data_IF_717320629789
#
_entry.id   IF_717320629789
#
_cell.length_a   1.000
_cell.length_b   1.000
_cell.length_c   1.000
_cell.angle_alpha   90.00
_cell.angle_beta   90.00
_cell.angle_gamma   90.00
#
_symmetry.space_group_name_H-M   'P 1'
#
loop_
_entity.id
_entity.type
_entity.pdbx_description
1 polymer ?
#
# COMPACT_ATOMS: atom_id res chain seq x y z
N UNK A 1 8.59 -8.32 -26.22
CA UNK A 1 9.08 -7.61 -25.06
C UNK A 1 7.91 -7.10 -24.36
N UNK A 2 8.20 -7.64 -22.83
CA UNK A 2 6.75 -7.06 -22.14
C UNK A 2 7.44 -5.88 -20.61
N UNK A 3 7.50 -4.62 -21.09
CA UNK A 3 7.81 -3.50 -20.60
C UNK A 3 7.21 -2.92 -19.69
N UNK A 4 5.39 -3.35 -19.88
CA UNK A 4 4.67 -2.66 -19.40
C UNK A 4 4.09 -3.00 -17.74
N UNK A 5 5.34 -3.96 -17.49
CA UNK A 5 5.51 -4.72 -16.45
C UNK A 5 6.21 -3.51 -15.37
N UNK A 6 6.84 -3.02 -15.82
CA UNK A 6 7.78 -2.25 -15.30
C UNK A 6 7.26 -0.95 -14.36
N UNK A 7 7.24 -0.89 -13.32
CA UNK A 7 7.16 0.56 -12.72
C UNK A 7 8.11 1.90 -13.32
N UNK A 8 7.61 3.02 -13.06
CA UNK A 8 7.40 4.27 -13.16
C UNK A 8 8.70 4.49 -12.56
N UNK A 9 9.53 3.80 -11.40
CA UNK A 9 10.71 3.90 -11.36
C UNK A 9 11.71 3.22 -12.00
N UNK A 10 11.80 2.07 -12.55
CA UNK A 10 12.08 0.82 -12.89
C UNK A 10 12.09 1.48 -14.53
N UNK A 11 11.29 1.90 -14.84
CA UNK A 11 11.45 2.75 -16.61
C UNK A 11 12.59 3.86 -16.47
N UNK A 12 12.25 4.87 -15.52
CA UNK A 12 13.60 5.68 -15.12
C UNK A 12 15.00 5.33 -14.92
N UNK A 13 15.26 3.69 -14.08
CA UNK A 13 16.36 3.27 -14.34
C UNK A 13 16.63 3.06 -15.24
N UNK A 14 16.12 2.33 -15.96
CA UNK A 14 16.31 1.58 -17.19
C UNK A 14 17.18 2.62 -17.99
N UNK A 15 16.15 4.00 -18.24
CA UNK A 15 16.47 4.67 -19.38
C UNK A 15 18.16 5.44 -18.90
N UNK A 16 18.46 5.36 -17.17
CA UNK A 16 19.73 5.85 -17.26
C UNK A 16 20.74 5.33 -17.07
N UNK A 17 20.57 4.03 -17.70
CA UNK A 17 21.36 2.46 -18.21
C UNK A 17 21.73 3.34 -19.24
N UNK A 18 21.41 3.69 -20.01
CA UNK A 18 21.40 4.01 -21.32
C UNK A 18 22.12 5.16 -21.80
N UNK A 19 21.69 6.22 -20.56
CA UNK A 19 22.90 7.61 -20.50
C UNK A 19 23.91 7.47 -20.09
N UNK A 20 25.00 6.10 -19.68
CA UNK A 20 25.53 5.76 -19.17
C UNK A 20 27.12 5.03 -19.93
N UNK A 21 28.21 4.76 -20.01
CA UNK A 21 29.14 4.28 -20.62
C UNK A 21 28.81 2.41 -20.35
N UNK A 22 28.63 1.57 -20.94
CA UNK A 22 29.21 1.69 -22.59
C UNK A 22 27.91 2.15 -23.26
N UNK A 23 27.22 1.76 -22.90
CA UNK A 23 25.49 1.80 -24.12
C UNK A 23 25.43 3.55 -24.65
N UNK A 24 25.53 4.40 -23.81
CA UNK A 24 25.82 5.85 -24.54
C UNK A 24 27.00 6.02 -25.59
N UNK A 25 27.62 5.85 -25.47
CA UNK A 25 28.47 5.37 -26.99
C UNK A 25 28.29 4.51 -27.89
N UNK A 26 28.06 3.58 -27.57
CA UNK A 26 27.12 3.08 -28.10
C UNK A 26 25.99 3.01 -29.30
N UNK A 27 25.30 3.86 -28.52
CA UNK A 27 23.72 4.45 -28.79
C UNK A 27 24.07 5.62 -30.19
N UNK A 28 25.11 6.51 -29.24
CA UNK A 28 25.37 7.67 -29.94
C UNK A 28 26.18 7.49 -31.45
N UNK A 29 26.83 6.38 -31.60
CA UNK A 29 27.79 5.78 -32.91
C UNK A 29 26.50 5.35 -33.79
N UNK A 30 25.49 5.04 -33.67
CA UNK A 30 24.83 4.59 -34.37
C UNK A 30 23.27 5.69 -34.80
N UNK A 31 22.80 5.87 -35.87
CA UNK A 31 22.27 7.18 -36.03
C UNK A 31 21.00 6.51 -35.79
N UNK A 32 20.47 5.21 -36.39
CA UNK A 32 18.87 4.82 -36.17
C UNK A 32 18.96 4.05 -34.92
N UNK A 33 20.04 3.96 -34.08
CA UNK A 33 19.68 3.61 -32.63
C UNK A 33 19.31 5.20 -31.50
N UNK A 34 19.95 6.11 -32.34
CA UNK A 34 20.13 7.53 -31.18
C UNK A 34 18.82 7.98 -31.50
N UNK A 35 18.13 8.16 -32.92
CA UNK A 35 16.92 8.53 -33.10
C UNK A 35 15.84 7.67 -32.42
N UNK A 36 15.54 6.41 -31.98
CA UNK A 36 14.63 5.58 -31.30
C UNK A 36 15.00 5.94 -30.19
N UNK A 37 16.46 6.27 -29.46
CA UNK A 37 16.84 6.64 -28.08
C UNK A 37 15.97 8.03 -27.56
N UNK A 38 16.29 9.27 -28.39
CA UNK A 38 15.69 10.37 -28.08
C UNK A 38 14.22 10.27 -27.51
N UNK A 39 13.84 9.39 -28.01
CA UNK A 39 12.07 9.64 -28.01
C UNK A 39 11.87 8.57 -26.70
N UNK A 40 12.56 7.80 -26.56
CA UNK A 40 12.76 6.59 -25.14
C UNK A 40 13.07 8.06 -24.03
N UNK A 41 14.18 8.81 -24.15
CA UNK A 41 14.67 9.69 -23.57
C UNK A 41 13.57 10.84 -22.93
N UNK A 42 12.92 11.57 -23.98
CA UNK A 42 11.84 12.51 -24.21
C UNK A 42 10.56 12.14 -23.06
N UNK A 43 10.37 10.51 -22.82
CA UNK A 43 9.30 10.24 -22.59
C UNK A 43 9.59 9.54 -21.05
N UNK A 44 10.82 9.26 -21.06
CA UNK A 44 11.49 9.40 -19.17
C UNK A 44 11.64 10.42 -18.50
N UNK A 45 11.66 11.33 -19.46
CA UNK A 45 11.63 12.68 -18.57
C UNK A 45 10.34 13.51 -18.32
N UNK A 46 9.74 13.08 -19.35
CA UNK A 46 8.39 13.43 -19.01
C UNK A 46 7.65 12.60 -17.79
N UNK A 47 8.20 10.91 -17.50
CA UNK A 47 7.95 10.56 -16.38
C UNK A 47 8.34 10.82 -15.39
N UNK A 48 9.71 11.11 -15.55
CA UNK A 48 10.69 11.81 -14.14
C UNK A 48 9.62 13.12 -13.45
N UNK A 49 9.42 13.70 -14.41
CA UNK A 49 8.90 15.14 -13.90
C UNK A 49 7.08 15.33 -13.48
N UNK A 50 6.61 13.62 -14.14
CA UNK A 50 5.26 13.86 -13.33
C UNK A 50 5.16 13.14 -12.25
N UNK A 51 6.22 12.00 -12.14
CA UNK A 51 6.33 10.82 -10.89
C UNK A 51 7.38 11.84 -9.67
N UNK A 52 7.79 13.25 -9.72
CA UNK A 52 8.00 14.22 -8.91
C UNK A 52 6.99 14.42 -8.35
N UNK A 53 6.16 15.18 -9.52
CA UNK A 53 5.24 16.11 -8.40
C UNK A 53 4.22 14.93 -7.88
N UNK A 54 3.64 13.71 -8.49
CA UNK A 54 3.22 12.94 -7.64
C UNK A 54 3.10 12.35 -6.52
N UNK A 55 4.98 11.98 -6.49
CA UNK A 55 5.60 11.52 -4.91
C UNK A 55 5.39 12.74 -4.29
N UNK A 56 5.41 13.91 -4.56
CA UNK A 56 5.64 14.81 -3.21
C UNK A 56 3.52 15.18 -2.96
N UNK A 57 3.21 15.23 -4.27
CA UNK A 57 1.84 15.15 -3.98
C UNK A 57 0.81 14.43 -3.14
N UNK A 58 1.41 12.91 -2.79
CA UNK A 58 1.12 11.90 -2.30
C UNK A 58 1.71 11.39 -1.29
N UNK A 59 2.61 11.82 -0.71
CA UNK A 59 3.49 12.38 0.92
C UNK A 59 1.99 12.43 1.84
N UNK A 60 1.37 13.51 1.60
CA UNK A 60 0.34 13.58 2.81
C UNK A 60 -0.42 12.41 2.92
N UNK A 61 -0.93 11.77 2.02
CA UNK A 61 -1.75 10.64 1.71
C UNK A 61 -0.87 9.30 2.41
N UNK A 62 0.15 9.43 2.07
CA UNK A 62 1.11 8.20 2.64
C UNK A 62 1.15 8.33 4.36
N UNK A 63 1.25 9.22 4.51
CA UNK A 63 1.55 9.80 6.16
C UNK A 63 0.22 9.39 6.98
N UNK A 64 -0.72 9.98 5.82
CA UNK A 64 -2.08 9.96 7.12
C UNK A 64 -2.55 8.20 7.06
N UNK A 65 -1.92 7.07 5.28
CA UNK A 65 -2.37 5.92 5.55
C UNK A 65 -1.48 5.02 6.12
N UNK A 66 -0.30 5.78 6.70
CA UNK A 66 0.79 5.13 8.07
C UNK A 66 0.26 5.39 9.34
N UNK A 67 -0.72 6.18 9.26
CA UNK A 67 -1.25 6.49 10.67
C UNK A 67 -2.49 5.59 10.87
N UNK A 68 -3.56 5.87 9.83
CA UNK A 68 -4.29 4.97 9.93
C UNK A 68 -4.04 3.20 10.40
N UNK A 69 -2.65 2.96 9.62
CA UNK A 69 -2.62 1.72 10.11
C UNK A 69 -1.97 1.29 11.34
N UNK A 70 -1.74 2.33 12.15
CA UNK A 70 -1.03 1.98 13.33
C UNK A 70 -2.27 2.25 14.39
N UNK A 71 -3.59 3.00 14.04
CA UNK A 71 -4.99 3.38 14.96
C UNK A 71 -5.45 1.93 14.52
N UNK A 72 -5.45 1.85 13.86
CA UNK A 72 -6.05 0.52 13.55
C UNK A 72 -5.42 -1.03 14.29
N UNK A 73 -3.87 -1.21 14.19
CA UNK A 73 -3.63 -2.08 14.57
C UNK A 73 -3.78 -2.20 16.48
N UNK A 74 -3.69 -0.98 16.77
CA UNK A 74 -4.01 -0.38 18.04
C UNK A 74 -4.96 -0.90 18.69
N UNK A 75 -6.35 -0.73 17.78
CA UNK A 75 -8.14 -1.05 17.86
C UNK A 75 -7.92 -2.24 18.09
N UNK A 76 -7.86 -2.89 17.22
CA UNK A 76 -7.32 -4.63 16.86
C UNK A 76 -7.18 -5.04 18.11
N UNK A 77 -6.00 -4.57 18.66
CA UNK A 77 -5.16 -5.14 19.75
C UNK A 77 -5.85 -4.55 21.35
N UNK A 78 -6.61 -3.67 21.50
CA UNK A 78 -7.13 -3.74 22.74
C UNK A 78 -8.57 -3.92 22.48
N UNK A 79 -9.08 -4.89 21.41
CA UNK A 79 -10.52 -5.01 21.43
C UNK A 79 -10.34 -6.67 21.98
N UNK A 80 -9.20 -7.32 21.09
CA UNK A 80 -9.04 -8.87 21.39
C UNK A 80 -8.30 -8.75 23.01
N UNK A 81 -7.70 -7.91 23.15
CA UNK A 81 -7.11 -8.18 24.54
C UNK A 81 -8.39 -7.67 25.70
N UNK A 82 -9.34 -7.26 25.34
CA UNK A 82 -10.36 -6.62 26.04
C UNK A 82 -11.42 -8.07 26.02
N UNK A 83 -11.05 -8.87 25.09
CA UNK A 83 -11.93 -10.15 24.87
C UNK A 83 -11.62 -11.16 25.93
N UNK A 84 -9.94 -11.26 25.28
CA UNK A 84 -9.23 -12.49 26.00
C UNK A 84 -9.29 -12.23 27.88
N UNK A 85 -9.07 -11.05 27.88
CA UNK A 85 -8.92 -10.89 29.48
C UNK A 85 -10.60 -11.01 30.12
N UNK A 86 -11.74 -10.79 29.72
CA UNK A 86 -12.71 -11.19 30.20
C UNK A 86 -13.50 -12.38 30.39
N UNK A 87 -12.76 -13.34 29.20
CA UNK A 87 -12.92 -14.30 28.50
C UNK A 87 -12.02 -15.19 29.90
N UNK A 88 -10.93 -15.25 30.60
CA UNK A 88 -10.13 -15.20 31.46
C UNK A 88 -10.57 -15.57 32.58
N UNK A 89 -11.26 -13.93 33.46
CA UNK A 89 -11.98 -13.78 34.59
C UNK A 89 -12.78 -14.67 34.73
N UNK A 90 -14.00 -14.82 33.10
CA UNK A 90 -14.73 -15.80 33.33
C UNK A 90 -14.75 -17.59 33.63
N UNK A 91 -13.56 -17.35 33.29
CA UNK A 91 -13.18 -18.90 33.64
C UNK A 91 -12.15 -19.14 34.83
N UNK A 92 -11.56 -18.10 35.37
CA UNK A 92 -10.72 -18.30 36.67
C UNK A 92 -11.72 -17.74 38.05
N UNK A 93 -12.53 -17.44 37.79
CA UNK A 93 -13.70 -16.62 38.76
C UNK A 93 -15.16 -17.34 38.60
N UNK A 94 -14.92 -18.55 37.96
CA UNK A 94 -16.47 -19.29 37.68
C UNK A 94 -17.39 -18.21 37.27
N UNK A 95 -17.23 -17.12 37.41
CA UNK A 95 -18.56 -16.11 37.17
C UNK A 95 -19.03 -15.59 35.74
N UNK A 96 -19.94 -16.29 35.43
CA UNK A 96 -20.78 -15.70 34.04
C UNK A 96 -20.51 -14.02 33.89
N UNK A 97 -20.84 -13.28 34.76
CA UNK A 97 -20.69 -11.87 34.62
C UNK A 97 -19.99 -11.43 33.87
N UNK A 98 -18.78 -11.50 33.80
CA UNK A 98 -17.61 -11.31 32.49
C UNK A 98 -18.06 -11.64 31.33
N UNK A 99 -18.63 -12.56 30.85
CA UNK A 99 -19.30 -12.85 29.35
C UNK A 99 -20.57 -11.99 29.06
N UNK A 100 -20.95 -11.36 30.29
CA UNK A 100 -22.28 -10.30 29.94
C UNK A 100 -21.51 -8.91 29.52
N UNK A 101 -20.42 -8.73 30.28
CA UNK A 101 -19.67 -7.77 29.89
C UNK A 101 -18.97 -7.96 28.69
N UNK A 102 -18.33 -8.68 28.21
CA UNK A 102 -17.79 -8.90 26.92
C UNK A 102 -19.37 -8.95 26.18
N UNK A 103 -20.45 -9.72 26.16
CA UNK A 103 -21.57 -9.31 24.91
C UNK A 103 -22.12 -7.92 24.76
N UNK A 104 -21.95 -7.58 26.32
CA UNK A 104 -22.08 -5.62 26.29
C UNK A 104 -21.15 -4.84 25.06
N UNK A 105 -20.28 -5.05 25.74
CA UNK A 105 -18.94 -4.41 24.55
C UNK A 105 -19.07 -4.99 23.50
N UNK A 106 -19.06 -6.38 23.03
CA UNK A 106 -18.63 -7.21 21.75
C UNK A 106 -19.96 -7.68 21.25
N UNK A 107 -21.27 -7.33 21.09
CA UNK A 107 -22.50 -7.58 20.73
C UNK A 107 -22.06 -8.77 19.36
N UNK A 108 -21.65 -8.71 18.70
CA UNK A 108 -20.98 -9.15 17.26
C UNK A 108 -20.13 -10.21 17.54
N UNK A 109 -19.18 -9.82 18.68
CA UNK A 109 -18.27 -10.68 19.47
C UNK A 109 -16.71 -10.23 18.47
N UNK A 110 -16.03 -11.00 19.19
CA UNK A 110 -14.59 -10.13 18.87
C UNK A 110 -13.82 -10.16 17.19
N UNK A 111 -14.79 -11.30 16.51
CA UNK A 111 -14.65 -11.44 15.14
C UNK A 111 -15.17 -9.73 13.77
N UNK A 112 -15.61 -8.94 15.03
CA UNK A 112 -16.26 -7.65 14.34
C UNK A 112 -14.71 -7.17 13.50
N UNK A 113 -13.96 -7.49 13.66
CA UNK A 113 -12.47 -6.77 13.41
C UNK A 113 -11.78 -6.56 12.63
N UNK A 114 -12.48 -7.62 11.12
CA UNK A 114 -12.51 -7.41 10.01
C UNK A 114 -13.38 -6.99 9.32
N UNK A 115 -13.76 -5.53 9.66
CA UNK A 115 -15.07 -4.77 9.09
C UNK A 115 -14.15 -3.90 8.21
N UNK A 116 -15.07 -3.02 7.28
CA UNK A 116 -14.60 -1.55 6.98
C UNK A 116 -14.17 -0.64 7.90
N UNK A 117 -13.14 0.31 7.45
CA UNK A 117 -13.36 1.57 8.76
C UNK A 117 -14.61 1.77 8.80
N UNK A 118 -15.60 2.37 7.91
CA UNK A 118 -16.55 2.72 8.50
C UNK A 118 -17.39 2.33 9.28
N UNK A 119 -17.42 0.65 8.96
CA UNK A 119 -18.23 0.16 10.42
C UNK A 119 -17.44 0.26 11.73
N UNK A 120 -16.19 -0.24 11.94
CA UNK A 120 -15.60 0.18 12.87
C UNK A 120 -15.78 1.04 13.69
N UNK A 121 -15.90 2.51 13.10
CA UNK A 121 -16.24 4.02 13.36
C UNK A 121 -17.78 3.82 13.91
N UNK A 122 -18.52 3.30 13.39
CA UNK A 122 -20.10 3.68 13.30
C UNK A 122 -20.29 2.27 14.53
N UNK A 123 -19.56 0.80 15.15
CA UNK A 123 -19.69 0.68 16.01
C UNK A 123 -18.86 0.87 17.65
N UNK A 124 -18.03 1.61 17.17
CA UNK A 124 -17.50 1.91 18.01
C UNK A 124 -18.21 3.74 18.50
N UNK A 125 -19.09 4.31 18.24
CA UNK A 125 -20.15 5.37 18.14
C UNK A 125 -21.27 4.68 19.21
N UNK A 126 -21.54 3.32 18.70
CA UNK A 126 -22.63 2.76 19.31
C UNK A 126 -22.57 2.40 20.73
N UNK A 127 -21.21 2.03 20.79
CA UNK A 127 -21.06 1.44 22.04
C UNK A 127 -20.30 2.32 22.76
N UNK A 128 -20.02 3.91 22.52
CA UNK A 128 -19.17 5.31 23.30
C UNK A 128 -21.07 5.42 23.76
N UNK A 129 -22.21 5.87 22.94
CA UNK A 129 -23.60 5.55 23.21
C UNK A 129 -24.12 4.80 24.35
N UNK A 130 -24.09 3.54 24.08
CA UNK A 130 -24.48 2.37 25.30
C UNK A 130 -23.24 2.76 26.61
N UNK A 131 -22.50 3.36 26.69
CA UNK A 131 -21.83 2.89 27.88
C UNK A 131 -22.00 4.82 28.40
N UNK A 132 -22.70 5.38 27.98
CA UNK A 132 -23.08 6.91 28.35
C UNK A 132 -24.74 6.58 28.76
N UNK A 133 -25.19 5.73 28.34
CA UNK A 133 -26.68 5.53 28.81
C UNK A 133 -26.41 4.36 30.08
N UNK A 134 -25.68 3.59 30.33
CA UNK A 134 -25.59 1.94 31.40
C UNK A 134 -24.49 3.27 32.35
N UNK A 135 -24.72 3.57 33.53
CA UNK A 135 -23.53 3.92 33.95
C UNK A 135 -23.86 2.99 35.09
N UNK A 136 -24.14 1.76 35.32
CA UNK A 136 -24.03 1.00 35.67
C UNK A 136 -22.95 -0.19 35.23
N UNK A 137 -23.07 -0.49 33.92
CA UNK A 137 -22.49 -1.11 33.17
C UNK A 137 -21.16 -0.29 33.19
N UNK A 138 -21.11 0.71 32.85
CA UNK A 138 -19.32 1.70 32.64
C UNK A 138 -18.79 1.62 34.22
N UNK A 139 -19.81 1.75 35.12
CA UNK A 139 -18.57 1.53 36.44
C UNK A 139 -18.31 0.38 36.81
N UNK A 140 -19.53 -0.95 36.06
CA UNK A 140 -18.63 -2.50 36.26
C UNK A 140 -17.04 -2.08 35.77
N UNK A 141 -17.66 -2.51 34.20
CA UNK A 141 -16.04 -2.26 33.55
C UNK A 141 -14.75 -1.36 34.10
N UNK A 142 -15.67 -0.41 34.53
CA UNK A 142 -14.58 0.95 35.33
C UNK A 142 -13.48 0.11 36.84
N UNK A 143 -14.28 -0.99 37.08
CA UNK A 143 -13.80 -1.16 38.42
C UNK A 143 -13.00 -2.46 38.11
N UNK A 144 -13.07 -2.98 36.68
CA UNK A 144 -11.75 -3.98 36.73
C UNK A 144 -10.64 -3.39 36.20
N UNK A 145 -9.40 -3.75 36.65
CA UNK A 145 -7.87 -3.57 36.12
C UNK A 145 -7.16 -4.40 35.49
N UNK A 146 -6.51 -3.96 34.74
CA UNK A 146 -5.32 -4.68 34.04
C UNK A 146 -4.08 -3.88 34.07
N UNK A 147 -3.00 -4.14 34.51
CA UNK A 147 -1.78 -3.65 34.96
C UNK A 147 -2.25 -2.17 35.33
N UNK A 148 -2.73 -2.33 36.26
CA UNK A 148 -3.16 -0.82 37.22
C UNK A 148 -3.75 0.47 36.48
N UNK A 149 -4.47 -0.40 35.13
CA UNK A 149 -4.78 1.05 34.36
C UNK A 149 -6.75 0.04 34.46
N UNK A 150 -7.39 0.95 34.44
CA UNK A 150 -9.10 0.21 34.18
C UNK A 150 -9.09 -0.23 32.65
N UNK A 151 -10.21 -0.92 32.76
CA UNK A 151 -10.16 -1.59 31.72
C UNK A 151 -11.32 -0.69 30.92
N UNK A 152 -12.28 0.10 31.39
CA UNK A 152 -12.82 1.02 30.66
C UNK A 152 -11.58 1.96 30.10
N UNK A 153 -10.56 2.31 30.50
CA UNK A 153 -9.42 3.16 29.74
C UNK A 153 -9.01 2.68 28.50
N UNK A 154 -9.02 1.25 28.46
CA UNK A 154 -8.75 0.33 27.58
C UNK A 154 -9.88 0.32 25.94
N UNK A 155 -11.12 0.71 26.65
CA UNK A 155 -12.30 1.01 25.82
C UNK A 155 -12.50 1.97 25.34
N UNK A 156 -12.28 2.99 26.16
CA UNK A 156 -12.18 4.09 25.54
C UNK A 156 -11.02 4.76 24.62
N UNK A 157 -10.25 3.72 24.62
CA UNK A 157 -9.06 4.07 23.84
C UNK A 157 -9.17 3.37 22.66
N UNK A 158 -10.03 2.43 22.66
CA UNK A 158 -10.05 1.63 21.14
C UNK A 158 -11.32 2.69 20.60
N UNK A 159 -12.32 3.55 21.43
CA UNK A 159 -13.38 4.16 20.38
C UNK A 159 -12.08 5.42 19.97
N UNK A 160 -11.90 6.30 20.82
CA UNK A 160 -10.25 6.95 20.33
C UNK A 160 -9.92 6.26 19.18
N UNK A 161 -9.57 5.75 18.91
CA UNK A 161 -8.27 4.57 17.96
C UNK A 161 -9.41 4.24 16.54
N UNK A 162 -10.94 4.03 16.80
CA UNK A 162 -11.44 4.16 15.46
C UNK A 162 -11.83 5.47 14.98
N UNK A 163 -12.35 6.52 16.11
CA UNK A 163 -12.68 7.86 15.67
C UNK A 163 -11.35 8.83 14.66
N UNK A 164 -10.69 8.69 15.23
CA UNK A 164 -9.25 8.85 14.89
C UNK A 164 -9.51 8.03 12.90
N UNK A 165 -9.07 6.96 13.02
CA UNK A 165 -9.51 5.83 11.31
C UNK A 165 -10.33 7.06 11.01
N UNK A 166 -11.76 7.30 10.98
CA UNK A 166 -12.70 8.02 10.53
C UNK A 166 -12.47 9.59 10.26
N UNK A 167 -12.17 10.53 10.87
CA UNK A 167 -10.76 11.51 10.60
C UNK A 167 -10.12 11.60 9.37
N UNK A 168 -8.91 10.33 9.77
CA UNK A 168 -7.92 9.90 8.58
C UNK A 168 -8.68 9.67 7.40
N UNK A 169 -9.85 9.04 7.32
CA UNK A 169 -10.41 9.02 6.15
C UNK A 169 -11.49 10.32 5.88
N UNK A 170 -11.68 10.55 6.06
CA UNK A 170 -12.35 12.11 5.65
C UNK A 170 -10.75 13.31 5.31
N UNK A 171 -10.06 13.39 5.80
CA UNK A 171 -8.61 13.92 5.32
C UNK A 171 -8.35 13.55 4.42
N UNK A 172 -8.31 12.32 3.77
CA UNK A 172 -7.79 12.05 2.93
C UNK A 172 -8.66 11.93 1.53
N UNK A 173 -10.17 11.83 2.07
CA UNK A 173 -10.75 12.15 0.90
C UNK A 173 -11.01 13.84 0.55
N UNK A 174 -10.70 14.38 1.42
CA UNK A 174 -10.43 15.92 0.90
C UNK A 174 -9.29 16.30 0.37
N UNK A 175 -7.80 15.49 0.55
CA UNK A 175 -7.08 15.98 0.18
C UNK A 175 -7.03 14.97 -1.68
N UNK A 176 -7.72 13.87 -1.39
CA UNK A 176 -7.74 13.33 -3.27
C UNK A 176 -8.87 14.22 -3.70
N UNK A 177 -9.47 15.22 -3.06
CA UNK A 177 -10.49 16.01 -3.71
C UNK A 177 -9.54 17.59 -4.16
N UNK A 178 -8.68 18.05 -3.68
CA UNK A 178 -7.81 19.22 -3.69
C UNK A 178 -6.89 19.09 -4.42
N UNK A 179 -6.13 17.77 -4.60
CA UNK A 179 -5.00 17.19 -5.53
C UNK A 179 -5.43 17.81 -6.84
N UNK A 180 -4.56 18.93 -7.39
CA UNK A 180 -4.09 19.32 -8.49
C UNK A 180 -3.09 18.00 -9.26
N UNK A 181 -2.64 17.21 -8.35
CA UNK A 181 -1.33 15.97 -8.52
C UNK A 181 -2.00 15.34 -10.18
N UNK A 182 -0.58 14.95 -10.66
CA UNK A 182 -0.71 14.14 -12.02
C UNK A 182 -1.76 12.78 -11.63
N UNK A 183 -3.23 13.05 -12.42
CA UNK A 183 -4.08 12.11 -11.92
C UNK A 183 -3.21 10.81 -11.90
N UNK A 184 -3.76 9.66 -11.50
CA UNK A 184 -2.81 8.50 -11.84
C UNK A 184 -3.17 7.86 -13.28
N UNK A 185 -4.32 8.31 -14.20
CA UNK A 185 -4.33 7.81 -15.09
C UNK A 185 -3.25 8.78 -16.36
N UNK A 186 -2.94 9.97 -15.89
CA UNK A 186 -1.65 10.01 -16.65
C UNK A 186 -0.20 10.00 -16.71
N UNK A 187 -0.27 9.47 -15.45
CA UNK A 187 1.48 8.75 -14.92
C UNK A 187 1.16 7.06 -15.79
N UNK A 188 0.05 6.32 -15.40
CA UNK A 188 -0.47 5.11 -16.09
C UNK A 188 -0.41 5.93 -18.24
N UNK A 189 -0.96 6.58 -18.52
CA UNK A 189 -0.40 7.13 -19.24
C UNK A 189 0.96 7.30 -20.21
N UNK A 190 1.67 7.87 -19.18
CA UNK A 190 3.41 8.21 -19.62
C UNK A 190 4.19 7.03 -19.62
N UNK A 191 3.59 6.33 -18.67
CA UNK A 191 4.23 4.67 -18.63
C UNK A 191 3.87 4.19 -19.53
N UNK A 192 2.61 3.88 -20.18
CA UNK A 192 2.09 3.22 -21.82
C UNK A 192 3.30 3.92 -22.95
N UNK A 193 3.27 5.27 -22.84
CA UNK A 193 4.17 5.92 -23.70
C UNK A 193 5.67 5.39 -23.53
N UNK A 194 6.45 5.52 -22.62
CA UNK A 194 7.54 4.70 -22.50
C UNK A 194 7.56 3.46 -22.90
N UNK A 195 6.68 2.85 -22.47
CA UNK A 195 7.19 1.37 -22.61
C UNK A 195 7.14 1.35 -24.34
N UNK A 196 5.76 1.68 -24.82
CA UNK A 196 5.80 1.73 -26.66
C UNK A 196 7.14 2.32 -27.24
N UNK A 197 7.54 3.12 -26.48
CA UNK A 197 9.32 3.57 -27.31
C UNK A 197 9.99 3.00 -26.84
N UNK A 198 10.04 2.16 -25.79
CA UNK A 198 11.61 1.47 -25.40
C UNK A 198 11.19 0.27 -26.20
N UNK A 199 10.02 -0.44 -26.65
CA UNK A 199 10.17 -1.35 -27.33
C UNK A 199 10.17 -1.03 -29.18
N UNK A 200 9.85 0.00 -29.40
CA UNK A 200 9.93 0.48 -30.86
C UNK A 200 11.75 1.01 -30.80
N UNK A 201 12.73 1.34 -30.37
CA UNK A 201 14.27 1.30 -29.52
C UNK A 201 14.35 -0.07 -29.57
N UNK A 202 13.82 -0.93 -28.84
CA UNK A 202 14.42 -2.26 -28.71
C UNK A 202 14.11 -2.64 -30.27
N UNK A 203 13.58 -2.88 -31.02
CA UNK A 203 13.34 -3.23 -32.11
C UNK A 203 14.14 -2.73 -33.80
N UNK A 204 14.40 -1.40 -33.37
CA UNK A 204 15.22 -0.45 -34.04
C UNK A 204 16.97 -1.62 -34.10
N UNK A 205 17.15 -1.80 -33.19
CA UNK A 205 18.60 -2.43 -32.43
C UNK A 205 18.31 -4.15 -34.31
N UNK A 206 17.45 -4.60 -34.62
CA UNK A 206 17.60 -5.36 -35.54
C UNK A 206 17.81 -4.82 -37.11
N UNK A 207 17.62 -3.33 -37.06
CA UNK A 207 17.42 -2.57 -38.59
C UNK A 207 19.37 -1.63 -38.20
N UNK A 208 19.71 -1.94 -36.83
CA UNK A 208 21.00 -1.32 -36.95
C UNK A 208 21.90 -2.49 -37.41
N UNK A 209 21.97 -3.55 -37.17
CA UNK A 209 22.69 -4.29 -37.64
C UNK A 209 23.69 -4.79 -36.28
N UNK A 210 23.46 -4.95 -34.85
CA UNK A 210 24.50 -5.14 -34.28
C UNK A 210 24.83 -6.06 -34.00
N UNK A 211 26.00 -6.65 -33.79
CA UNK A 211 26.28 -7.50 -33.25
C UNK A 211 26.22 -7.73 -31.55
N UNK A 212 26.36 -9.22 -31.41
CA UNK A 212 25.65 -9.86 -29.74
C UNK A 212 25.91 -9.12 -28.74
N UNK A 213 27.68 -8.54 -29.11
CA UNK A 213 28.12 -7.94 -27.69
C UNK A 213 27.63 -6.64 -27.80
N UNK A 214 27.40 -5.66 -28.35
CA UNK A 214 27.06 -4.49 -28.68
C UNK A 214 25.62 -4.45 -28.46
N UNK A 215 24.49 -5.38 -28.91
CA UNK A 215 23.36 -5.37 -28.47
C UNK A 215 22.99 -6.20 -26.94
N UNK A 216 24.03 -6.96 -26.21
CA UNK A 216 23.92 -7.32 -24.64
C UNK A 216 24.01 -5.97 -24.24
N UNK A 217 25.11 -5.51 -24.31
CA UNK A 217 25.60 -4.24 -23.75
C UNK A 217 24.56 -3.03 -23.30
N UNK A 218 23.78 -2.48 -24.73
CA UNK A 218 22.44 -1.77 -24.88
C UNK A 218 21.32 -2.42 -24.12
N UNK A 219 21.01 -3.59 -24.39
CA UNK A 219 19.75 -4.36 -24.04
C UNK A 219 19.99 -5.51 -23.01
N UNK A 220 20.86 -5.77 -22.71
CA UNK A 220 21.05 -7.16 -21.43
C UNK A 220 20.64 -7.12 -20.30
N UNK A 221 20.20 -6.05 -19.74
CA UNK A 221 19.65 -5.84 -18.75
C UNK A 221 18.05 -5.41 -18.85
N UNK A 222 17.52 -5.09 -19.61
CA UNK A 222 16.02 -5.44 -19.83
C UNK A 222 15.68 -6.58 -20.61
N UNK A 223 16.61 -7.37 -21.20
CA UNK A 223 16.19 -8.86 -21.05
C UNK A 223 16.44 -9.72 -19.94
N UNK A 224 17.04 -9.65 -19.08
CA UNK A 224 17.34 -10.43 -17.93
C UNK A 224 15.99 -9.76 -17.20
N UNK A 225 15.74 -8.45 -17.31
CA UNK A 225 14.46 -8.49 -16.69
C UNK A 225 13.01 -9.42 -17.06
N UNK A 226 12.89 -9.33 -18.58
CA UNK A 226 12.17 -10.29 -19.07
C UNK A 226 12.11 -11.29 -18.65
N UNK A 227 13.79 -12.36 -18.56
CA UNK A 227 13.58 -13.59 -18.38
C UNK A 227 13.27 -13.75 -16.42
N UNK A 228 13.47 -12.75 -15.57
CA UNK A 228 12.90 -13.56 -14.21
C UNK A 228 11.50 -13.04 -14.03
N UNK A 229 10.96 -12.20 -15.14
CA UNK A 229 9.44 -12.11 -14.71
C UNK A 229 8.92 -12.77 -15.81
N UNK A 230 9.24 -13.90 -16.88
CA UNK A 230 8.81 -15.02 -17.37
C UNK A 230 8.62 -16.23 -16.26
N UNK A 231 9.76 -16.40 -15.32
CA UNK A 231 10.34 -17.62 -14.37
C UNK A 231 9.23 -17.68 -13.48
N UNK A 232 8.91 -16.11 -12.77
CA UNK A 232 7.99 -16.37 -11.65
C UNK A 232 6.20 -16.64 -12.22
N UNK A 233 5.81 -16.53 -13.72
CA UNK A 233 5.09 -17.02 -14.11
C UNK A 233 4.73 -18.44 -14.57
N UNK A 234 5.86 -19.15 -14.30
CA UNK A 234 5.60 -20.72 -14.65
C UNK A 234 4.84 -20.54 -13.14
N UNK A 235 3.81 -21.96 -13.64
CA UNK A 235 3.06 -22.76 -12.53
C UNK A 235 4.01 -23.20 -12.11
N UNK A 236 3.96 -23.55 -10.89
CA UNK A 236 4.78 -24.60 -9.76
C UNK A 236 3.69 -25.74 -10.36
N UNK A 237 4.66 -26.53 -11.50
CA UNK A 237 4.30 -27.87 -11.60
C UNK A 237 3.86 -28.60 -10.26
N UNK A 238 2.90 -29.23 -10.52
CA UNK A 238 2.15 -30.74 -9.56
C UNK A 238 3.25 -31.62 -9.54
N UNK A 239 3.91 -31.41 -7.54
CA UNK A 239 4.88 -32.96 -7.90
C UNK A 239 3.71 -33.95 -7.73
N UNK A 240 4.05 -35.40 -8.61
CA UNK A 240 3.03 -36.34 -8.33
C UNK A 240 2.93 -36.98 -6.88
N UNK A 241 2.25 -37.23 -6.10
CA UNK A 241 2.15 -38.43 -4.98
C UNK A 241 2.60 -39.55 -5.68
#
# INVERSE_FOLDING_TARGET
MNVSALSAEEMIAHTQVWLTEPAQSLIAANAVLSTGFLAVKSAATALTATQAKYGDASAPQRALSEEAAVCDARHDARIRGTAQFLEALARLREEPIYLDYLAFLLPDGPGAVSASYDAEVGAAELLAARLDQDAAMKKAIKALSVDGKSLLTFVEGWIADARRIGEITREKAALAATEEGPAPAALRSLRNDWAKKARAFHASAALAGLDEATHTAIFGRLEAIKKASRAKKAPEGDTPA
#
